data_IF_359473662781
#
_entry.id   IF_359473662781
#
_cell.length_a   1.000
_cell.length_b   1.000
_cell.length_c   1.000
_cell.angle_alpha   90.00
_cell.angle_beta   90.00
_cell.angle_gamma   90.00
#
_symmetry.space_group_name_H-M   'P 1'
#
loop_
_entity.id
_entity.type
_entity.pdbx_description
1 polymer ?
#
# COMPACT_ATOMS: atom_id res chain seq x y z
N UNK A 1 49.92 -52.48 -16.12
CA UNK A 1 50.05 -52.99 -15.01
C UNK A 1 49.21 -52.70 -13.97
N UNK A 2 48.17 -53.27 -13.34
CA UNK A 2 48.02 -53.70 -11.93
C UNK A 2 47.65 -52.33 -11.37
N UNK A 3 45.71 -52.20 -11.52
CA UNK A 3 45.52 -52.72 -9.64
C UNK A 3 45.38 -51.98 -8.00
N UNK A 4 45.19 -51.22 -7.64
CA UNK A 4 43.79 -52.01 -7.03
C UNK A 4 42.88 -50.68 -6.30
N UNK A 5 41.95 -50.84 -6.55
CA UNK A 5 40.57 -51.15 -5.48
C UNK A 5 40.63 -50.83 -4.03
N UNK A 6 40.16 -50.62 -3.61
CA UNK A 6 39.41 -50.33 -2.02
C UNK A 6 38.05 -50.09 -1.97
N UNK A 7 37.31 -51.01 -2.19
CA UNK A 7 35.90 -50.85 -0.95
C UNK A 7 36.19 -50.08 0.19
N UNK A 8 35.49 -50.05 1.25
CA UNK A 8 34.84 -49.85 2.41
C UNK A 8 33.67 -49.03 2.67
N UNK A 9 32.31 -49.57 2.79
CA UNK A 9 31.63 -49.88 3.94
C UNK A 9 30.75 -48.94 4.49
N UNK A 10 29.55 -49.00 3.98
CA UNK A 10 28.32 -48.76 4.82
C UNK A 10 27.94 -49.00 5.95
N UNK A 11 28.25 -48.31 6.90
CA UNK A 11 27.52 -48.62 8.32
C UNK A 11 26.28 -47.58 8.70
N UNK A 12 25.42 -48.90 8.46
CA UNK A 12 24.13 -47.95 8.96
C UNK A 12 23.89 -48.18 10.03
N UNK A 13 23.35 -46.38 10.46
CA UNK A 13 23.18 -46.38 12.20
C UNK A 13 21.34 -45.70 11.85
N UNK A 14 20.59 -46.41 11.85
CA UNK A 14 19.18 -46.40 12.52
C UNK A 14 19.18 -46.36 14.00
N UNK A 15 19.26 -44.88 14.53
CA UNK A 15 18.91 -45.03 16.03
C UNK A 15 17.88 -43.99 15.74
N UNK A 16 16.79 -44.26 16.23
CA UNK A 16 15.15 -43.63 17.03
C UNK A 16 15.21 -42.28 16.51
N UNK A 17 14.24 -42.18 15.76
CA UNK A 17 13.55 -40.94 15.73
C UNK A 17 12.44 -41.03 16.97
N UNK A 18 13.04 -40.43 18.41
CA UNK A 18 11.95 -40.01 20.03
C UNK A 18 12.48 -38.56 19.87
N UNK A 19 11.14 -37.74 19.67
CA UNK A 19 10.54 -36.62 20.12
C UNK A 19 11.71 -35.53 20.14
N UNK A 20 11.66 -34.25 19.32
CA UNK A 20 12.53 -33.37 19.41
C UNK A 20 11.69 -32.23 18.75
N UNK A 21 10.13 -32.31 19.09
CA UNK A 21 9.47 -31.01 18.10
C UNK A 21 9.62 -30.07 18.99
N UNK A 22 10.07 -29.76 20.10
CA UNK A 22 10.26 -28.69 21.55
C UNK A 22 11.65 -27.94 21.30
N UNK A 23 12.52 -27.57 20.42
CA UNK A 23 13.42 -27.11 20.13
C UNK A 23 13.69 -25.97 19.17
N UNK A 24 12.73 -25.48 18.30
CA UNK A 24 13.39 -24.37 17.33
C UNK A 24 12.38 -23.12 17.46
N UNK A 25 11.83 -22.80 18.93
CA UNK A 25 11.44 -21.10 18.82
C UNK A 25 12.35 -20.49 19.47
N UNK A 26 13.86 -20.93 18.85
CA UNK A 26 15.21 -19.81 18.98
C UNK A 26 14.65 -18.40 18.26
N UNK A 27 14.14 -17.57 19.72
CA UNK A 27 14.20 -15.96 19.54
C UNK A 27 15.27 -15.26 17.89
N UNK A 28 14.69 -15.55 16.79
CA UNK A 28 14.65 -14.25 15.70
C UNK A 28 14.41 -13.23 16.34
N UNK A 29 15.63 -12.49 17.23
CA UNK A 29 15.81 -11.59 17.13
C UNK A 29 15.19 -10.09 16.04
N UNK A 30 13.70 -10.31 16.09
CA UNK A 30 13.02 -9.56 15.51
C UNK A 30 13.34 -7.93 15.73
N UNK A 31 14.60 -7.07 15.39
CA UNK A 31 14.89 -5.90 15.52
C UNK A 31 13.88 -5.04 14.82
N UNK A 32 13.11 -4.61 15.86
CA UNK A 32 11.97 -3.34 14.96
C UNK A 32 12.87 -3.18 13.88
N UNK A 33 11.81 -2.87 12.58
CA UNK A 33 12.91 -2.30 11.39
C UNK A 33 11.79 -1.44 10.43
N UNK A 34 11.11 -0.73 11.31
CA UNK A 34 10.04 0.12 10.67
C UNK A 34 10.58 1.43 11.40
N UNK A 35 10.23 2.72 10.40
CA UNK A 35 10.74 3.89 10.35
C UNK A 35 9.45 4.61 11.23
N UNK A 36 8.67 4.08 11.94
CA UNK A 36 8.44 4.41 13.58
C UNK A 36 8.55 3.78 14.50
N UNK A 37 8.12 3.89 16.10
CA UNK A 37 8.28 3.43 17.07
C UNK A 37 7.00 2.15 17.20
N UNK A 38 7.49 1.13 17.52
CA UNK A 38 6.33 0.78 18.01
C UNK A 38 5.72 0.93 19.06
N UNK A 39 4.16 0.87 19.33
CA UNK A 39 2.94 1.01 20.13
C UNK A 39 3.38 0.00 21.19
N UNK A 40 2.81 0.42 22.43
CA UNK A 40 2.61 -0.12 23.82
C UNK A 40 1.83 -1.00 23.93
N UNK A 41 0.78 0.15 23.01
CA UNK A 41 -0.67 -0.66 23.01
C UNK A 41 -1.41 -1.86 21.74
N UNK A 42 -0.18 -2.24 20.92
CA UNK A 42 -1.14 -2.68 20.14
C UNK A 42 0.31 -4.35 20.65
N UNK A 43 -0.21 -5.74 20.12
CA UNK A 43 0.57 -7.11 19.70
C UNK A 43 0.93 -6.60 17.62
N UNK A 44 2.12 -7.40 17.55
CA UNK A 44 2.47 -7.60 16.35
C UNK A 44 2.76 -8.33 15.92
N UNK A 45 2.68 -8.97 14.58
CA UNK A 45 2.97 -10.03 14.12
C UNK A 45 3.22 -10.01 12.88
N UNK A 46 4.34 -10.48 12.10
CA UNK A 46 4.67 -10.91 10.57
C UNK A 46 3.56 -12.00 10.32
N UNK A 47 2.94 -12.18 9.12
CA UNK A 47 2.06 -12.92 8.70
C UNK A 47 2.20 -12.97 7.36
N UNK A 48 2.16 -13.75 6.27
CA UNK A 48 2.21 -14.14 4.84
C UNK A 48 0.13 -14.94 4.70
N UNK A 49 0.12 -14.64 3.19
CA UNK A 49 -0.91 -15.30 3.14
C UNK A 49 -0.80 -14.85 1.57
N UNK A 50 -1.85 -15.81 0.56
CA UNK A 50 -1.49 -16.13 -1.15
C UNK A 50 -2.71 -15.04 -1.90
N UNK A 51 -2.42 -14.73 -2.70
CA UNK A 51 -3.42 -14.15 -3.92
C UNK A 51 -4.03 -15.00 -4.61
N UNK A 52 -5.39 -15.00 -5.67
CA UNK A 52 -5.69 -15.69 -6.68
C UNK A 52 -4.56 -16.23 -7.74
N UNK A 53 -3.89 -15.48 -7.77
CA UNK A 53 -2.70 -15.34 -9.00
C UNK A 53 -1.26 -16.29 -8.45
N UNK A 54 -1.61 -16.69 -7.22
CA UNK A 54 -0.78 -17.57 -6.44
C UNK A 54 0.77 -17.12 -5.82
N UNK A 55 0.50 -15.47 -6.01
CA UNK A 55 1.63 -14.87 -4.82
C UNK A 55 1.79 -14.96 -3.59
N UNK A 56 2.80 -15.03 -2.78
CA UNK A 56 2.75 -14.88 -1.15
C UNK A 56 2.99 -13.30 -0.98
N UNK A 57 1.96 -12.77 -0.26
CA UNK A 57 2.29 -11.54 0.14
C UNK A 57 2.46 -11.68 1.65
N UNK A 58 3.73 -10.81 1.89
CA UNK A 58 3.86 -10.94 3.24
C UNK A 58 3.18 -9.53 4.11
N UNK A 59 2.72 -9.66 5.22
CA UNK A 59 2.22 -8.55 5.44
C UNK A 59 2.78 -8.48 7.67
N UNK A 60 2.53 -7.21 8.08
CA UNK A 60 2.09 -7.20 9.52
C UNK A 60 1.28 -6.99 10.09
N UNK A 61 0.51 -7.72 10.70
CA UNK A 61 -0.66 -7.99 11.66
C UNK A 61 -0.23 -6.99 12.88
N UNK A 62 -1.62 -6.42 13.32
CA UNK A 62 -1.04 -5.50 14.38
C UNK A 62 -2.79 -5.56 14.90
N UNK A 63 -2.69 -5.82 16.25
CA UNK A 63 -3.87 -6.12 17.14
C UNK A 63 -3.94 -5.50 18.43
N UNK A 64 -5.40 -5.09 18.80
CA UNK A 64 -5.06 -4.03 20.01
C UNK A 64 -4.59 -5.29 21.25
N UNK A 65 -3.63 -4.91 21.83
CA UNK A 65 -3.88 -5.30 23.67
C UNK A 65 -4.90 -5.27 24.09
N UNK A 66 -5.65 -5.86 24.70
CA UNK A 66 -6.81 -6.13 25.37
C UNK A 66 -5.77 -5.81 26.84
N UNK A 67 -7.00 -4.42 27.13
CA UNK A 67 -6.63 -3.76 28.49
C UNK A 67 -7.53 -4.72 30.08
N UNK A 68 -8.21 -5.70 29.35
CA UNK A 68 -8.85 -6.40 30.01
C UNK A 68 -9.66 -7.80 30.05
N UNK A 69 -8.99 -9.01 30.53
CA UNK A 69 -9.51 -10.69 30.11
C UNK A 69 -10.73 -11.00 29.88
N UNK A 70 -11.47 -9.69 30.64
CA UNK A 70 -13.35 -9.67 30.90
C UNK A 70 -13.81 -9.36 29.37
N UNK A 71 -13.00 -8.59 28.51
CA UNK A 71 -13.86 -8.36 27.01
C UNK A 71 -13.73 -9.15 26.13
N UNK A 72 -12.79 -10.47 26.12
CA UNK A 72 -12.40 -11.69 25.46
C UNK A 72 -13.78 -12.58 25.08
N UNK A 73 -14.59 -12.66 26.04
CA UNK A 73 -15.77 -13.61 25.31
C UNK A 73 -16.93 -12.86 24.16
N UNK A 74 -16.17 -13.46 22.86
CA UNK A 74 -17.68 -13.14 22.10
C UNK A 74 -17.38 -11.91 20.90
N UNK A 75 -16.72 -10.94 21.11
CA UNK A 75 -16.76 -9.88 20.60
C UNK A 75 -15.70 -9.84 19.22
N UNK A 76 -16.02 -10.31 18.17
CA UNK A 76 -15.20 -10.11 16.83
C UNK A 76 -14.78 -7.90 16.48
N UNK A 77 -13.31 -8.56 16.09
CA UNK A 77 -13.22 -6.89 16.00
C UNK A 77 -13.07 -6.87 14.44
N UNK A 78 -13.85 -5.57 13.85
CA UNK A 78 -13.72 -4.93 12.81
C UNK A 78 -11.93 -5.08 12.21
N UNK A 79 -11.77 -5.35 11.05
CA UNK A 79 -10.69 -5.24 9.95
C UNK A 79 -9.95 -4.89 9.22
N UNK A 80 -8.96 -4.12 9.08
CA UNK A 80 -8.47 -2.87 7.98
C UNK A 80 -7.38 -3.48 7.20
N UNK A 81 -7.22 -3.60 6.00
CA UNK A 81 -6.06 -4.19 5.47
C UNK A 81 -5.81 -2.75 4.97
N UNK A 82 -3.85 -2.67 5.04
CA UNK A 82 -3.50 -1.07 4.54
C UNK A 82 -2.42 -0.97 3.46
N UNK A 83 -2.47 -0.38 2.44
CA UNK A 83 -0.85 -0.49 1.61
C UNK A 83 -1.06 0.83 1.11
N UNK A 84 0.78 0.54 0.55
CA UNK A 84 1.08 1.90 0.06
C UNK A 84 2.08 2.59 0.95
N UNK A 85 2.33 3.66 0.41
CA UNK A 85 2.86 4.62 -0.88
C UNK A 85 2.93 3.28 -2.06
N UNK A 86 2.59 3.96 -3.32
CA UNK A 86 3.44 3.32 -4.60
C UNK A 86 4.97 3.38 -4.47
N UNK A 87 5.48 2.03 -4.50
CA UNK A 87 7.22 1.61 -4.75
C UNK A 87 7.26 2.13 -3.50
N UNK A 88 6.81 1.87 -2.00
CA UNK A 88 7.14 1.84 -0.64
C UNK A 88 6.87 0.63 -0.13
N UNK A 89 6.95 0.14 1.25
CA UNK A 89 6.76 -1.07 1.94
C UNK A 89 6.02 -0.81 2.91
N UNK A 90 5.71 -2.48 3.82
CA UNK A 90 4.61 -2.12 4.77
C UNK A 90 5.65 -1.55 6.31
N UNK A 91 7.04 -1.32 6.04
CA UNK A 91 7.80 -0.86 7.54
C UNK A 91 7.44 1.09 7.35
N UNK A 92 6.95 1.65 5.90
CA UNK A 92 6.81 2.80 6.38
C UNK A 92 5.36 3.34 6.36
N UNK A 93 4.60 3.98 5.62
CA UNK A 93 3.44 4.68 6.03
C UNK A 93 2.40 4.04 5.99
N UNK A 94 2.04 2.74 5.60
CA UNK A 94 0.98 1.67 5.45
C UNK A 94 1.11 0.84 7.10
N UNK A 95 2.11 0.48 7.98
CA UNK A 95 2.44 0.24 8.95
C UNK A 95 2.24 1.22 9.62
N UNK A 96 2.26 2.00 10.16
CA UNK A 96 2.43 3.66 10.60
C UNK A 96 0.72 3.69 10.90
N UNK A 97 0.16 3.72 9.55
CA UNK A 97 -1.66 3.57 9.47
C UNK A 97 -2.11 2.29 9.98
N UNK A 98 -2.16 1.35 10.15
CA UNK A 98 -1.96 0.19 10.58
C UNK A 98 -2.11 -0.25 12.08
N UNK A 99 -0.63 -0.16 12.68
CA UNK A 99 -0.63 0.09 14.24
C UNK A 99 -1.47 1.36 14.86
N UNK A 100 -1.73 2.39 13.90
CA UNK A 100 -2.84 3.41 14.40
C UNK A 100 -4.24 3.66 14.60
N UNK A 101 -4.77 2.65 13.62
CA UNK A 101 -6.03 1.75 13.59
C UNK A 101 -6.25 0.75 14.54
N UNK A 102 -5.18 0.25 15.03
CA UNK A 102 -4.80 -0.81 15.86
C UNK A 102 -5.00 -0.52 17.33
N UNK A 103 -4.22 0.75 17.58
CA UNK A 103 -4.20 1.69 18.88
C UNK A 103 -5.92 2.37 19.36
N UNK A 104 -6.28 2.01 17.83
CA UNK A 104 -8.01 2.16 18.18
C UNK A 104 -8.97 1.15 17.73
N UNK A 105 -8.79 -0.02 18.15
CA UNK A 105 -9.71 -1.29 18.61
C UNK A 105 -9.73 -1.85 17.48
N UNK A 106 -8.66 -1.51 16.06
CA UNK A 106 -9.13 -2.53 14.80
C UNK A 106 -8.44 -3.25 14.70
N UNK A 107 -8.52 -4.64 14.38
CA UNK A 107 -7.41 -5.82 13.72
C UNK A 107 -6.55 -5.11 12.48
N UNK A 108 -5.45 -4.68 11.94
CA UNK A 108 -5.03 -4.06 10.62
C UNK A 108 -3.72 -4.69 10.45
N UNK A 109 -3.85 -5.11 9.19
CA UNK A 109 -2.63 -5.18 8.36
C UNK A 109 -2.72 -4.61 7.75
N UNK A 110 -0.76 -4.04 7.66
CA UNK A 110 -0.30 -3.43 6.83
C UNK A 110 0.83 -4.73 5.87
N UNK A 111 0.40 -5.04 4.42
CA UNK A 111 1.28 -5.34 3.91
C UNK A 111 1.89 -5.14 2.01
N UNK A 112 3.05 -5.87 2.23
CA UNK A 112 3.90 -5.57 1.32
C UNK A 112 3.28 -5.92 -0.06
N UNK A 113 2.84 -5.36 -1.36
CA UNK A 113 2.62 -5.63 -2.49
C UNK A 113 2.87 -6.80 -3.19
N UNK A 114 2.37 -7.75 -4.45
CA UNK A 114 3.10 -8.10 -5.13
C UNK A 114 4.28 -7.73 -5.86
N UNK A 115 5.45 -8.60 -5.89
CA UNK A 115 6.59 -8.12 -6.56
C UNK A 115 7.81 -6.99 -5.45
N UNK A 116 6.62 -7.03 -4.47
CA UNK A 116 7.17 -5.82 -3.39
C UNK A 116 8.16 -6.10 -2.38
N UNK A 117 8.65 -5.25 -1.61
CA UNK A 117 9.41 -5.83 -0.56
C UNK A 117 9.40 -7.17 -0.32
N UNK A 118 8.96 -7.76 1.00
CA UNK A 118 9.37 -9.16 1.08
C UNK A 118 8.24 -10.08 0.77
N UNK A 119 7.37 -9.54 -0.19
CA UNK A 119 6.23 -10.25 -0.76
C UNK A 119 6.42 -10.72 -2.15
N UNK A 120 6.35 -11.97 -3.01
CA UNK A 120 6.67 -12.80 -3.99
C UNK A 120 6.43 -12.00 -5.39
N UNK A 121 6.61 -12.41 -6.17
CA UNK A 121 6.72 -12.11 -7.87
C UNK A 121 8.15 -11.97 -8.33
N UNK A 122 7.74 -11.95 -9.72
CA UNK A 122 8.93 -11.88 -10.23
C UNK A 122 8.81 -11.23 -11.59
N UNK A 123 9.29 -10.15 -12.27
CA UNK A 123 10.69 -9.07 -11.78
C UNK A 123 10.13 -8.69 -10.74
N UNK A 124 11.17 -8.26 -9.59
CA UNK A 124 11.17 -7.50 -8.57
C UNK A 124 10.22 -6.21 -9.17
N UNK A 125 9.91 -5.79 -8.29
CA UNK A 125 9.87 -4.16 -8.33
C UNK A 125 8.51 -3.28 -9.37
N UNK A 126 7.92 -4.68 -9.98
CA UNK A 126 7.01 -4.98 -10.81
C UNK A 126 5.40 -4.39 -10.37
N UNK A 127 5.31 -3.17 -11.41
CA UNK A 127 3.38 -3.10 -10.53
C UNK A 127 2.37 -3.64 -11.86
N UNK A 128 1.22 -4.02 -11.68
CA UNK A 128 0.55 -4.16 -12.63
C UNK A 128 -0.82 -3.95 -12.02
N UNK A 129 -1.83 -3.48 -12.56
CA UNK A 129 -3.33 -2.43 -12.50
C UNK A 129 -3.88 -3.94 -11.66
N UNK A 130 -4.25 -5.23 -12.41
CA UNK A 130 -4.83 -6.11 -11.95
C UNK A 130 -4.29 -6.93 -10.29
N UNK A 131 -2.87 -7.41 -10.75
CA UNK A 131 -2.35 -7.81 -9.48
C UNK A 131 -2.56 -6.98 -8.40
N UNK A 132 -2.30 -5.69 -8.81
CA UNK A 132 -2.13 -5.39 -7.14
C UNK A 132 -3.65 -4.41 -6.78
N UNK A 133 -4.87 -4.58 -7.76
CA UNK A 133 -5.90 -4.79 -7.11
C UNK A 133 -6.52 -6.01 -6.48
N UNK A 134 -6.32 -7.11 -6.72
CA UNK A 134 -5.91 -8.36 -6.21
C UNK A 134 -5.22 -8.71 -5.23
N UNK A 135 -4.02 -8.09 -4.76
CA UNK A 135 -2.97 -8.02 -3.67
C UNK A 135 -4.19 -7.43 -2.50
N UNK A 136 -5.27 -6.54 -2.85
CA UNK A 136 -6.35 -6.09 -1.84
C UNK A 136 -7.00 -7.48 -1.54
N UNK A 137 -7.40 -7.44 -2.06
CA UNK A 137 -8.60 -8.72 -2.33
C UNK A 137 -8.48 -9.83 -1.14
N UNK A 138 -6.90 -9.80 -1.79
CA UNK A 138 -6.48 -11.10 -1.11
C UNK A 138 -6.11 -10.81 0.45
N UNK A 139 -6.09 -9.16 1.02
CA UNK A 139 -5.81 -9.32 2.24
C UNK A 139 -7.02 -9.17 2.60
N UNK A 140 -8.28 -8.95 2.14
CA UNK A 140 -9.45 -8.87 2.50
C UNK A 140 -9.98 -11.03 3.00
N UNK A 141 -9.42 -11.26 2.31
CA UNK A 141 -9.76 -12.86 2.18
C UNK A 141 -8.80 -13.64 3.26
N UNK A 142 -7.83 -13.16 3.49
CA UNK A 142 -7.18 -13.71 4.44
C UNK A 142 -7.46 -13.00 5.85
N UNK A 143 -8.03 -11.62 5.93
CA UNK A 143 -8.70 -11.27 7.07
C UNK A 143 -10.25 -11.65 7.81
N UNK A 144 -10.91 -11.96 6.59
CA UNK A 144 -12.08 -13.06 6.87
C UNK A 144 -12.18 -14.36 7.63
N UNK A 145 -10.82 -14.76 7.30
CA UNK A 145 -10.36 -16.50 7.85
C UNK A 145 -9.93 -15.93 9.29
N UNK A 146 -9.19 -14.88 9.95
CA UNK A 146 -9.56 -14.95 11.36
C UNK A 146 -10.58 -14.90 12.06
N UNK A 147 -9.95 -15.93 13.44
CA UNK A 147 -10.87 -16.49 14.42
C UNK A 147 -11.50 -15.44 14.98
N UNK A 148 -10.47 -14.18 15.24
CA UNK A 148 -10.88 -12.43 16.05
C UNK A 148 -11.39 -11.32 15.31
N UNK A 149 -11.30 -11.77 13.80
CA UNK A 149 -12.46 -10.60 12.62
C UNK A 149 -13.79 -11.17 12.57
N UNK A 150 -14.83 -10.34 12.16
CA UNK A 150 -16.03 -10.33 12.06
C UNK A 150 -15.36 -10.07 10.27
N UNK A 151 -16.13 -11.16 9.53
CA UNK A 151 -15.94 -11.34 8.37
C UNK A 151 -16.77 -9.91 7.46
N UNK A 152 -17.69 -9.33 8.18
CA UNK A 152 -18.92 -8.81 7.55
C UNK A 152 -18.23 -7.14 7.89
N UNK A 153 -17.17 -7.06 8.93
CA UNK A 153 -16.64 -5.66 9.15
C UNK A 153 -15.06 -4.99 8.83
N UNK A 154 -14.75 -5.42 7.42
CA UNK A 154 -13.72 -5.19 6.44
C UNK A 154 -13.48 -4.01 6.36
N UNK A 155 -12.61 -3.49 6.43
CA UNK A 155 -12.12 -1.80 5.88
C UNK A 155 -11.13 -1.62 4.72
N UNK A 156 -10.80 -0.99 4.36
CA UNK A 156 -9.38 -0.67 3.39
C UNK A 156 -8.92 0.77 3.67
N UNK A 157 -7.44 0.63 3.69
CA UNK A 157 -6.93 1.89 3.24
C UNK A 157 -5.97 2.01 2.35
N UNK A 158 -5.68 2.86 1.65
CA UNK A 158 -4.84 3.04 0.41
C UNK A 158 -4.01 4.35 0.79
N UNK A 159 -2.76 4.35 0.46
CA UNK A 159 -1.89 5.54 0.94
C UNK A 159 -1.52 5.76 -0.90
N UNK A 160 -1.57 7.34 -1.30
CA UNK A 160 -0.87 7.72 -2.47
C UNK A 160 -1.57 6.69 -3.61
N UNK A 161 -0.60 6.15 -4.91
CA UNK A 161 -0.96 5.06 -6.00
C UNK A 161 -1.63 4.25 -5.14
N UNK A 162 -1.41 3.64 -4.31
CA UNK A 162 -2.41 2.40 -3.35
C UNK A 162 -3.98 3.40 -3.20
N UNK A 163 -4.41 4.58 -3.26
CA UNK A 163 -5.60 5.10 -2.88
C UNK A 163 -6.20 4.39 -3.74
N UNK A 164 -6.28 5.19 -4.96
CA UNK A 164 -6.39 4.83 -6.84
C UNK A 164 -6.81 2.95 -6.84
N UNK A 165 -5.78 2.51 -6.50
CA UNK A 165 -5.87 0.91 -6.55
C UNK A 165 -6.97 0.18 -4.81
N UNK A 166 -7.15 1.33 -3.92
CA UNK A 166 -8.28 0.62 -3.04
C UNK A 166 -9.38 1.51 -3.19
N UNK A 167 -9.95 1.95 -4.26
CA UNK A 167 -11.19 2.46 -4.54
C UNK A 167 -11.04 1.26 -5.95
N UNK A 168 -10.44 1.33 -6.81
CA UNK A 168 -10.86 0.38 -7.70
C UNK A 168 -10.90 -1.34 -7.30
N UNK A 169 -9.85 -1.94 -6.43
CA UNK A 169 -11.17 -2.41 -5.15
C UNK A 169 -11.96 -2.62 -4.93
N UNK A 170 -12.53 -1.77 -4.02
CA UNK A 170 -13.65 -0.98 -3.45
C UNK A 170 -15.21 -1.55 -4.46
N UNK A 171 -14.87 -0.91 -5.74
CA UNK A 171 -15.78 -1.21 -6.77
C UNK A 171 -15.69 -2.72 -7.23
N UNK A 172 -14.69 -3.36 -6.96
CA UNK A 172 -14.67 -4.93 -7.49
C UNK A 172 -15.06 -5.99 -6.65
N UNK A 173 -14.79 -5.18 -4.91
CA UNK A 173 -15.20 -6.69 -3.81
C UNK A 173 -16.28 -5.58 -2.81
N UNK A 174 -17.63 -6.47 -3.29
CA UNK A 174 -18.64 -5.81 -2.16
C UNK A 174 -17.84 -5.61 -0.21
N UNK A 175 -17.18 -7.10 -0.50
CA UNK A 175 -17.25 -7.32 0.84
C UNK A 175 -16.16 -6.11 1.86
N UNK A 176 -15.70 -5.33 0.83
CA UNK A 176 -14.78 -4.10 1.65
C UNK A 176 -16.54 -3.21 1.96
N UNK A 177 -16.60 -2.87 2.94
CA UNK A 177 -17.19 -2.23 3.80
C UNK A 177 -17.15 -0.39 3.78
N UNK A 178 -15.90 -0.31 4.23
CA UNK A 178 -15.35 1.01 3.81
C UNK A 178 -13.89 1.26 3.50
N UNK A 179 -13.95 2.74 2.85
CA UNK A 179 -12.47 2.91 2.04
C UNK A 179 -12.08 3.69 2.89
N UNK A 180 -10.64 3.86 2.67
CA UNK A 180 -9.89 5.38 3.02
C UNK A 180 -8.95 5.51 2.15
N UNK A 181 -9.02 6.48 1.15
CA UNK A 181 -8.36 6.83 -0.08
C UNK A 181 -7.32 8.28 0.38
N UNK A 182 -6.47 7.96 1.09
CA UNK A 182 -5.21 9.23 1.57
C UNK A 182 -4.25 9.57 0.96
N UNK A 183 -4.22 10.63 0.37
CA UNK A 183 -3.29 11.33 -0.70
C UNK A 183 -3.27 10.50 -1.78
N UNK A 184 -4.26 10.58 -2.60
CA UNK A 184 -4.56 9.38 -3.57
C UNK A 184 -3.76 9.65 -4.58
N UNK A 185 -3.35 8.61 -5.45
CA UNK A 185 -2.81 9.22 -7.29
C UNK A 185 -4.19 8.06 -7.92
N UNK A 186 -4.55 8.48 -9.02
CA UNK A 186 -5.02 7.29 -10.31
C UNK A 186 -3.87 7.41 -10.89
N UNK A 187 -3.00 6.74 -10.72
CA UNK A 187 -1.88 5.87 -11.07
C UNK A 187 -1.93 5.45 -12.77
N UNK A 188 -3.25 5.42 -13.16
CA UNK A 188 -3.54 5.19 -14.71
C UNK A 188 -3.72 6.56 -15.24
N UNK A 189 -3.85 7.60 -14.58
CA UNK A 189 -4.13 8.89 -15.05
C UNK A 189 -2.73 9.51 -15.10
N UNK A 190 -1.75 8.97 -14.42
CA UNK A 190 -0.79 10.16 -14.21
C UNK A 190 0.16 9.33 -15.13
N UNK A 191 0.12 8.26 -15.19
CA UNK A 191 0.79 7.44 -16.35
C UNK A 191 0.35 7.22 -17.86
N UNK A 192 -0.95 7.77 -18.07
CA UNK A 192 -1.16 8.11 -19.68
C UNK A 192 -1.20 9.54 -19.92
N UNK A 193 -1.44 11.07 -18.55
CA UNK A 193 -1.87 12.23 -18.82
C UNK A 193 -0.53 13.32 -18.27
N UNK A 194 0.24 12.58 -17.71
CA UNK A 194 1.69 13.09 -17.08
C UNK A 194 1.11 13.98 -15.89
N UNK A 195 2.04 14.58 -15.10
CA UNK A 195 1.20 15.26 -13.81
C UNK A 195 0.16 16.60 -14.15
N UNK A 196 -0.47 17.02 -13.53
CA UNK A 196 -1.86 17.99 -14.20
C UNK A 196 -1.98 17.74 -15.37
N UNK A 197 -2.35 16.51 -16.03
CA UNK A 197 -2.64 16.10 -17.57
C UNK A 197 -1.65 16.94 -18.40
N UNK A 198 -0.67 17.36 -18.12
CA UNK A 198 -0.24 17.97 -19.11
C UNK A 198 0.58 17.58 -20.72
N UNK A 199 0.36 16.09 -20.35
CA UNK A 199 0.77 15.73 -21.58
C UNK A 199 -0.60 14.40 -22.20
N UNK A 200 -1.74 15.40 -21.92
CA UNK A 200 -3.39 14.53 -22.24
C UNK A 200 -3.10 15.17 -23.33
N UNK A 201 -2.60 14.90 -24.54
CA UNK A 201 -2.66 14.54 -25.81
C UNK A 201 -3.00 12.91 -26.69
N UNK A 202 -3.09 13.14 -28.06
CA UNK A 202 -3.04 11.56 -28.35
C UNK A 202 -1.47 11.64 -29.08
N UNK A 203 -1.11 12.65 -29.46
CA UNK A 203 0.55 12.72 -29.51
C UNK A 203 1.58 12.49 -28.78
N UNK A 204 1.04 13.19 -27.74
CA UNK A 204 2.21 12.91 -26.51
C UNK A 204 1.94 11.56 -26.18
N UNK A 205 0.83 10.69 -26.17
CA UNK A 205 0.62 9.22 -25.86
C UNK A 205 1.09 8.63 -26.45
N UNK A 206 1.41 9.06 -28.17
CA UNK A 206 1.72 8.00 -28.98
C UNK A 206 3.11 7.89 -28.84
N UNK A 207 4.27 9.65 -28.47
CA UNK A 207 5.28 8.85 -28.31
C UNK A 207 5.64 8.94 -27.59
N UNK A 208 5.01 8.42 -25.80
CA UNK A 208 5.43 7.48 -24.96
C UNK A 208 5.51 6.42 -25.13
N UNK A 209 4.34 5.61 -26.06
CA UNK A 209 4.18 4.28 -26.58
C UNK A 209 5.53 3.57 -27.31
N UNK A 210 5.85 4.97 -28.34
CA UNK A 210 6.95 4.34 -28.98
C UNK A 210 8.37 4.70 -28.52
N UNK A 211 8.54 5.14 -27.76
CA UNK A 211 9.83 5.16 -26.72
C UNK A 211 9.66 4.15 -25.61
N UNK A 212 8.67 3.80 -24.94
CA UNK A 212 8.05 2.37 -23.95
C UNK A 212 8.66 1.27 -24.77
N UNK A 213 8.22 1.21 -25.98
CA UNK A 213 8.61 0.13 -27.25
C UNK A 213 10.10 -0.36 -27.34
N UNK A 214 10.47 1.11 -27.78
CA UNK A 214 11.98 1.09 -28.18
C UNK A 214 13.12 0.52 -26.48
N UNK A 215 12.45 0.97 -25.34
CA UNK A 215 12.74 0.41 -24.02
C UNK A 215 13.06 -0.55 -23.76
N UNK A 216 11.74 -1.27 -24.19
CA UNK A 216 11.23 -2.84 -23.69
C UNK A 216 12.58 -3.26 -24.40
N UNK A 217 12.70 -3.10 -25.51
CA UNK A 217 14.19 -4.00 -26.55
C UNK A 217 15.28 -3.79 -25.91
N UNK A 218 15.78 -2.30 -25.67
CA UNK A 218 17.09 -1.95 -25.51
C UNK A 218 17.25 -2.25 -24.05
N UNK A 219 16.43 -2.43 -22.89
CA UNK A 219 16.80 -2.56 -21.27
C UNK A 219 15.32 -3.01 -20.55
N UNK A 220 14.74 -3.96 -21.28
CA UNK A 220 13.65 -5.00 -20.50
C UNK A 220 13.50 -4.77 -18.51
N UNK A 221 15.45 -4.50 -18.02
CA UNK A 221 15.34 -3.93 -16.54
C UNK A 221 15.35 -2.76 -15.85
N UNK A 222 15.15 -1.97 -17.30
CA UNK A 222 14.74 -0.80 -16.66
C UNK A 222 13.90 -0.19 -15.71
N UNK A 223 14.59 0.92 -14.64
CA UNK A 223 13.79 1.38 -13.93
C UNK A 223 13.87 2.63 -14.05
N UNK A 224 12.36 3.11 -12.98
CA UNK A 224 11.35 4.26 -13.32
C UNK A 224 11.49 4.40 -12.01
N UNK A 225 10.95 5.96 -11.64
CA UNK A 225 9.99 6.41 -10.26
C UNK A 225 11.12 6.79 -8.96
N UNK A 226 11.88 5.98 -9.24
CA UNK A 226 13.08 6.35 -7.93
C UNK A 226 13.16 7.92 -7.66
N UNK A 227 13.37 8.35 -6.38
CA UNK A 227 13.23 9.85 -5.95
C UNK A 227 14.51 10.00 -6.00
N UNK A 228 14.84 10.96 -7.10
CA UNK A 228 16.20 11.32 -7.01
C UNK A 228 16.80 12.16 -6.32
N UNK A 229 18.29 11.52 -5.97
CA UNK A 229 19.49 12.58 -4.61
C UNK A 229 20.67 12.45 -5.45
N UNK A 230 21.57 13.49 -5.23
CA UNK A 230 21.20 14.52 -4.74
C UNK A 230 20.04 15.11 -5.90
N UNK A 231 18.61 16.36 -5.54
CA UNK A 231 17.81 16.64 -6.18
C UNK A 231 18.62 18.13 -6.50
N UNK A 232 18.28 18.69 -7.77
CA UNK A 232 18.73 19.90 -8.46
C UNK A 232 18.31 20.94 -7.65
N UNK A 233 18.72 22.48 -7.77
CA UNK A 233 18.31 23.22 -6.96
C UNK A 233 16.58 23.89 -7.45
N UNK A 234 16.29 23.71 -8.81
CA UNK A 234 15.36 24.64 -8.97
C UNK A 234 14.27 22.93 -9.11
N UNK A 235 14.48 21.80 -8.46
CA UNK A 235 13.03 21.21 -7.88
C UNK A 235 12.40 21.27 -7.30
N UNK A 236 10.98 21.10 -7.86
CA UNK A 236 9.83 21.42 -7.37
C UNK A 236 9.27 21.31 -5.92
N UNK A 237 8.67 21.88 -5.05
CA UNK A 237 8.98 21.33 -3.63
C UNK A 237 8.05 20.02 -3.26
N UNK A 238 7.06 19.33 -4.07
CA UNK A 238 6.86 17.85 -4.19
C UNK A 238 7.77 17.14 -4.38
N UNK A 239 8.53 17.66 -5.30
CA UNK A 239 10.25 16.02 -5.56
C UNK A 239 10.74 16.47 -4.12
N UNK A 240 11.07 17.95 -3.34
CA UNK A 240 11.90 18.18 -1.82
C UNK A 240 11.10 17.36 -0.77
N UNK A 241 9.91 17.18 -1.23
CA UNK A 241 9.14 16.27 -0.10
C UNK A 241 9.16 14.92 -0.12
N UNK A 242 9.34 14.27 -1.39
CA UNK A 242 9.85 13.26 -1.57
C UNK A 242 11.06 13.01 -2.06
N UNK A 243 11.89 13.53 -1.53
CA UNK A 243 13.39 13.07 -1.16
C UNK A 243 13.29 13.00 0.35
N UNK A 244 13.01 14.20 0.88
CA UNK A 244 12.74 14.43 2.13
C UNK A 244 12.08 13.37 2.85
N UNK A 245 11.21 12.81 2.59
CA UNK A 245 10.90 11.25 3.07
C UNK A 245 11.38 10.39 3.03
N UNK A 246 11.75 10.11 1.47
CA UNK A 246 12.47 9.12 1.36
C UNK A 246 14.03 8.29 1.39
N UNK A 247 14.54 9.42 1.41
CA UNK A 247 16.09 9.48 0.97
C UNK A 247 16.74 10.15 2.67
N UNK A 248 15.74 10.38 3.65
CA UNK A 248 16.20 10.96 4.88
C UNK A 248 15.88 9.52 5.91
N UNK A 249 16.52 9.71 7.19
CA UNK A 249 15.75 8.96 8.32
C UNK A 249 14.32 8.89 8.71
N UNK A 250 13.66 9.93 7.96
CA UNK A 250 12.06 10.25 8.17
C UNK A 250 11.63 9.20 7.58
N UNK A 251 11.59 8.17 6.33
CA UNK A 251 11.13 7.07 5.98
C UNK A 251 12.29 6.37 5.16
N UNK A 252 12.97 6.31 5.07
CA UNK A 252 13.90 5.57 4.12
C UNK A 252 13.87 4.14 4.95
N UNK A 253 13.35 3.24 4.19
CA UNK A 253 13.72 1.84 4.09
C UNK A 253 14.84 0.86 3.04
N UNK A 254 15.20 0.27 3.45
CA UNK A 254 16.17 -0.49 2.33
C UNK A 254 15.18 -1.37 1.27
N UNK A 255 14.25 -2.33 1.53
CA UNK A 255 13.61 -2.59 0.66
C UNK A 255 12.13 -2.14 -0.19
N UNK A 256 12.20 -0.39 0.04
CA UNK A 256 11.84 0.19 -0.74
C UNK A 256 12.19 0.92 -2.15
N UNK A 257 11.28 0.62 -2.76
CA UNK A 257 11.47 0.79 -4.75
C UNK A 257 11.95 2.39 -4.22
N UNK A 258 11.20 3.56 -3.58
CA UNK A 258 11.45 4.82 -3.72
C UNK A 258 12.76 5.00 -2.74
N UNK A 259 12.95 4.89 -2.00
CA UNK A 259 14.23 4.72 -1.46
C UNK A 259 15.31 4.22 -2.33
N UNK A 260 15.36 3.83 -2.76
CA UNK A 260 16.52 2.89 -3.85
C UNK A 260 16.07 3.74 -5.59
N UNK A 261 16.31 2.71 -6.16
CA UNK A 261 16.42 3.02 -7.54
C UNK A 261 15.00 3.00 -8.11
N UNK A 262 13.71 2.76 -7.51
CA UNK A 262 12.36 3.02 -7.96
C UNK A 262 11.55 1.47 -8.60
N UNK A 263 10.81 1.88 -9.35
CA UNK A 263 9.89 0.09 -10.11
C UNK A 263 10.75 -0.24 -11.40
N UNK A 264 9.93 -0.83 -11.91
CA UNK A 264 10.72 -1.25 -13.50
C UNK A 264 9.62 -0.52 -14.21
N UNK A 265 9.88 -0.19 -15.50
CA UNK A 265 9.37 0.50 -16.62
C UNK A 265 8.42 -0.18 -17.10
N UNK A 266 8.39 -1.55 -17.10
CA UNK A 266 7.35 -2.65 -17.66
C UNK A 266 5.80 -2.48 -17.07
N UNK A 267 5.91 -1.80 -15.76
CA UNK A 267 4.43 -1.74 -15.52
C UNK A 267 3.96 -0.45 -15.56
N UNK A 268 4.77 0.42 -16.08
CA UNK A 268 3.93 2.06 -16.34
C UNK A 268 3.44 1.49 -18.10
N UNK A 269 3.66 0.71 -18.62
CA UNK A 269 2.75 0.61 -20.06
C UNK A 269 1.96 0.11 -20.13
N UNK A 270 1.29 -1.03 -18.42
CA UNK A 270 -0.11 -1.45 -18.61
C UNK A 270 -0.64 -0.49 -17.20
N UNK A 271 -0.23 0.22 -16.67
CA UNK A 271 -1.16 1.60 -16.32
C UNK A 271 -1.69 2.86 -17.39
N UNK A 272 -0.37 2.98 -18.31
CA UNK A 272 -0.60 4.12 -18.86
C UNK A 272 -1.64 3.75 -20.14
N UNK A 273 -2.02 2.02 -20.26
CA UNK A 273 -3.32 1.71 -20.98
C UNK A 273 -4.41 1.18 -20.17
N UNK A 274 -4.24 1.73 -19.32
CA UNK A 274 -5.80 1.04 -18.01
C UNK A 274 -6.52 1.89 -17.45
N UNK A 275 -7.70 1.75 -17.31
CA UNK A 275 -8.39 2.77 -16.40
C UNK A 275 -8.74 2.14 -15.06
N UNK A 276 -8.69 2.45 -14.18
CA UNK A 276 -8.54 2.51 -12.65
C UNK A 276 -10.25 2.44 -12.35
N UNK A 277 -10.48 4.22 -12.14
CA UNK A 277 -11.67 4.81 -11.46
C UNK A 277 -12.59 4.50 -12.46
N UNK A 278 -12.71 3.69 -13.11
CA UNK A 278 -13.96 3.72 -14.21
C UNK A 278 -15.02 3.19 -13.64
N UNK A 279 -15.55 2.42 -12.49
CA UNK A 279 -16.95 2.05 -12.31
C UNK A 279 -16.86 2.54 -10.43
N UNK A 280 -16.20 3.56 -10.01
CA UNK A 280 -16.20 4.13 -8.73
C UNK A 280 -17.40 4.23 -8.07
N UNK A 281 -17.95 5.21 -9.41
CA UNK A 281 -19.30 5.80 -9.15
C UNK A 281 -20.44 4.92 -8.69
N UNK A 282 -19.92 3.41 -9.33
CA UNK A 282 -21.11 2.12 -8.29
C UNK A 282 -20.47 1.75 -7.01
N UNK A 283 -19.86 2.16 -6.66
CA UNK A 283 -19.18 1.33 -5.11
C UNK A 283 -20.35 2.04 -4.47
N UNK A 284 -20.88 1.23 -3.88
CA UNK A 284 -22.27 1.63 -2.21
C UNK A 284 -21.64 1.22 -0.91
N UNK A 285 -20.73 0.89 -1.28
CA UNK A 285 -19.66 0.64 0.54
C UNK A 285 -19.67 2.78 1.10
N UNK A 286 -19.25 2.55 2.07
CA UNK A 286 -18.54 4.18 2.46
C UNK A 286 -17.09 4.66 2.09
N UNK A 287 -16.98 5.82 1.48
CA UNK A 287 -15.76 6.14 0.96
C UNK A 287 -15.31 7.73 1.55
N UNK A 288 -13.98 7.90 2.30
CA UNK A 288 -13.09 9.00 2.70
C UNK A 288 -11.97 9.14 1.68
N UNK A 289 -12.41 10.20 1.06
CA UNK A 289 -10.98 10.78 0.01
C UNK A 289 -10.67 11.39 1.14
N UNK A 290 -9.11 11.30 1.33
CA UNK A 290 -8.27 12.63 2.26
C UNK A 290 -7.06 12.72 1.34
N UNK A 291 -6.87 14.79 1.45
CA UNK A 291 -5.84 14.86 1.02
C UNK A 291 -5.07 16.44 1.76
N UNK A 292 -4.12 16.55 1.08
CA UNK A 292 -3.44 17.93 2.17
C UNK A 292 -3.69 18.88 1.34
N UNK A 293 -4.44 20.14 2.13
CA UNK A 293 -4.19 21.46 1.26
C UNK A 293 -3.22 21.86 0.03
N UNK A 294 -2.01 21.49 0.50
CA UNK A 294 -0.96 21.90 -0.22
C UNK A 294 -0.49 20.56 -1.05
N UNK A 295 -0.96 19.72 -1.08
CA UNK A 295 -0.45 18.29 -2.16
C UNK A 295 -0.55 18.22 -3.39
N UNK A 296 0.42 18.37 -4.28
CA UNK A 296 0.37 18.39 -5.82
C UNK A 296 -0.46 17.45 -6.42
N UNK A 297 -0.83 16.41 -5.51
CA UNK A 297 -2.02 15.25 -6.18
C UNK A 297 -3.61 15.16 -5.76
N UNK A 298 -3.44 16.40 -5.19
CA UNK A 298 -4.57 16.69 -4.31
C UNK A 298 -6.05 16.49 -5.89
N UNK A 299 -5.57 16.92 -7.09
CA UNK A 299 -6.51 17.25 -7.71
C UNK A 299 -7.20 15.53 -8.19
N UNK A 300 -6.29 14.28 -8.00
CA UNK A 300 -6.66 13.22 -8.44
C UNK A 300 -7.63 12.63 -7.45
N UNK A 301 -7.95 13.73 -5.96
CA UNK A 301 -8.77 13.19 -5.43
C UNK A 301 -9.97 13.59 -5.35
N UNK A 302 -10.12 14.80 -5.78
CA UNK A 302 -10.81 15.94 -6.11
C UNK A 302 -11.64 15.36 -7.48
N UNK A 303 -10.76 14.64 -8.44
CA UNK A 303 -11.82 14.62 -9.19
C UNK A 303 -11.94 13.34 -9.49
N UNK A 304 -11.63 12.40 -8.54
CA UNK A 304 -11.85 10.83 -7.97
C UNK A 304 -13.16 11.35 -7.58
N UNK A 305 -13.44 12.20 -6.31
CA UNK A 305 -14.49 12.61 -5.65
C UNK A 305 -15.64 12.70 -6.36
N UNK A 306 -15.70 13.96 -7.27
CA UNK A 306 -16.75 14.52 -7.92
C UNK A 306 -17.00 13.27 -9.58
N UNK A 307 -16.30 12.44 -9.56
CA UNK A 307 -16.53 11.05 -10.78
C UNK A 307 -17.82 10.30 -9.88
N UNK A 308 -16.83 10.35 -8.69
CA UNK A 308 -17.87 8.79 -8.07
C UNK A 308 -19.29 9.19 -7.58
N UNK A 309 -19.20 10.49 -7.26
CA UNK A 309 -20.04 11.03 -6.78
C UNK A 309 -21.62 11.26 -7.97
N UNK A 310 -21.07 12.52 -8.98
CA UNK A 310 -21.51 12.99 -9.70
C UNK A 310 -21.41 12.87 -11.39
N UNK A 311 -20.88 11.19 -11.17
CA UNK A 311 -20.49 10.62 -12.42
C UNK A 311 -20.06 11.37 -13.43
N UNK A 312 -19.56 12.86 -12.98
CA UNK A 312 -17.93 13.84 -14.18
C UNK A 312 -17.42 14.32 -13.28
N UNK A 313 -16.45 14.52 -13.95
CA UNK A 313 -15.12 14.92 -13.33
C UNK A 313 -14.12 15.65 -14.46
N UNK A 314 -13.28 16.62 -14.13
CA UNK A 314 -11.98 17.01 -15.18
C UNK A 314 -11.35 15.86 -14.88
N UNK A 315 -10.49 15.86 -16.06
CA UNK A 315 -9.68 14.67 -16.42
C UNK A 315 -10.57 13.28 -16.71
N UNK A 316 -11.69 13.16 -16.66
CA UNK A 316 -11.96 11.62 -16.90
C UNK A 316 -13.35 12.58 -18.37
N UNK A 317 -12.71 11.29 -19.53
CA UNK A 317 -13.62 11.47 -20.55
C UNK A 317 -14.65 11.16 -20.83
N UNK A 318 -15.49 10.10 -19.73
CA UNK A 318 -16.64 9.48 -20.03
C UNK A 318 -17.52 10.39 -18.95
N UNK A 319 -18.83 10.27 -19.15
CA UNK A 319 -19.91 10.72 -18.03
C UNK A 319 -20.48 9.57 -18.10
N UNK A 320 -20.65 9.07 -16.65
CA UNK A 320 -21.47 7.96 -16.21
C UNK A 320 -22.73 8.14 -15.24
N UNK A 321 -23.74 7.56 -14.85
CA UNK A 321 -24.56 7.99 -14.09
C UNK A 321 -24.04 8.70 -12.62
N UNK A 322 -24.41 9.32 -11.79
CA UNK A 322 -24.20 9.56 -10.65
C UNK A 322 -24.21 8.01 -9.52
N UNK A 323 -23.71 8.45 -8.55
CA UNK A 323 -23.46 7.55 -7.44
C UNK A 323 -24.51 6.85 -6.80
N UNK A 324 -25.49 5.76 -6.61
CA UNK A 324 -26.62 5.59 -6.16
C UNK A 324 -27.08 6.02 -4.52
N UNK A 325 -25.34 6.09 -3.60
CA UNK A 325 -25.48 6.31 -2.67
C UNK A 325 -24.51 7.33 -1.95
N UNK A 326 -24.92 8.60 -2.43
CA UNK A 326 -23.73 9.76 -2.10
C UNK A 326 -24.04 10.52 -0.96
N UNK A 327 -24.42 10.02 0.09
CA UNK A 327 -24.21 10.73 1.40
C UNK A 327 -23.42 9.56 2.30
N UNK A 328 -23.06 8.73 1.94
CA UNK A 328 -21.81 8.02 2.52
C UNK A 328 -20.36 7.80 1.80
N UNK A 329 -20.08 9.39 0.76
CA UNK A 329 -19.10 9.60 0.53
C UNK A 329 -18.13 10.95 0.76
N UNK A 330 -17.35 10.93 1.26
CA UNK A 330 -16.65 12.05 1.85
C UNK A 330 -14.92 12.55 1.17
N UNK A 331 -14.96 14.13 0.91
CA UNK A 331 -14.20 14.32 0.81
C UNK A 331 -13.56 15.09 1.58
N UNK A 332 -12.49 14.99 2.74
CA UNK A 332 -11.76 16.18 3.66
C UNK A 332 -10.17 16.34 3.24
N UNK A 333 -10.11 17.50 3.35
CA UNK A 333 -8.66 18.43 3.03
C UNK A 333 -8.43 18.83 4.62
N UNK A 334 -6.93 17.81 4.45
CA UNK A 334 -6.22 18.77 5.73
C UNK A 334 -5.64 19.85 5.17
N UNK A 335 -6.01 20.69 6.13
CA UNK A 335 -5.20 22.04 6.21
C UNK A 335 -3.43 22.18 6.35
N UNK A 336 -3.01 22.74 5.56
CA UNK A 336 -1.64 23.05 5.36
C UNK A 336 -0.52 21.96 5.23
N UNK A 337 -1.25 20.56 4.79
CA UNK A 337 -0.49 19.22 5.04
C UNK A 337 0.14 19.21 2.78
N UNK A 338 1.37 18.89 3.05
CA UNK A 338 1.44 18.67 2.22
C UNK A 338 1.16 16.82 1.21
N UNK A 339 2.06 16.31 0.51
CA UNK A 339 1.63 14.87 -0.03
C UNK A 339 1.90 14.15 1.39
N UNK A 340 3.45 14.25 1.20
CA UNK A 340 3.87 13.27 2.28
C UNK A 340 4.16 13.45 3.59
N UNK A 341 3.19 14.68 4.13
CA UNK A 341 2.46 15.19 5.68
C UNK A 341 1.87 14.35 5.76
N UNK A 342 1.13 13.66 5.26
CA UNK A 342 -0.09 12.40 5.11
C UNK A 342 0.95 10.88 5.30
N UNK A 343 1.79 11.23 4.99
CA UNK A 343 2.90 9.67 5.44
C UNK A 343 3.05 9.21 6.83
N UNK A 344 3.36 10.32 7.70
CA UNK A 344 3.97 9.98 9.15
C UNK A 344 3.21 11.33 9.77
N UNK A 345 2.64 12.42 9.47
CA UNK A 345 1.64 13.19 10.03
C UNK A 345 2.65 14.48 10.10
N UNK A 346 4.11 14.25 9.29
CA UNK A 346 4.49 15.77 8.93
C UNK A 346 5.65 16.01 10.37
N UNK A 347 6.24 17.01 10.10
CA UNK A 347 7.44 17.48 11.17
C UNK A 347 7.56 18.82 10.50
N UNK A 348 7.74 19.90 11.45
CA UNK A 348 8.57 21.18 11.59
C UNK A 348 9.58 21.57 10.30
N UNK A 349 10.22 20.81 10.45
CA UNK A 349 11.71 20.57 9.84
C UNK A 349 11.70 19.21 8.86
N UNK A 350 13.16 19.64 8.12
CA UNK A 350 12.99 18.81 7.04
C UNK A 350 13.68 17.42 7.84
N UNK A 351 13.56 15.90 6.99
CA UNK A 351 14.61 15.10 7.40
C UNK A 351 13.60 14.02 9.21
N UNK A 352 12.61 14.83 8.70
CA UNK A 352 11.99 13.89 10.24
C UNK A 352 11.92 14.91 11.66
N UNK A 353 13.30 16.27 11.48
CA UNK A 353 13.32 17.04 12.17
C UNK A 353 12.33 17.64 12.78
N UNK A 354 12.51 18.41 14.10
CA UNK A 354 11.84 19.43 14.68
C UNK A 354 10.27 18.35 15.56
N UNK A 355 9.46 19.37 15.71
CA UNK A 355 8.18 19.05 16.44
C UNK A 355 7.01 18.01 14.90
N UNK A 356 6.95 16.94 15.57
CA UNK A 356 5.39 16.37 14.83
C UNK A 356 4.81 17.31 14.61
N UNK A 357 3.76 17.94 13.43
CA UNK A 357 2.83 18.42 13.19
C UNK A 357 1.35 17.69 13.08
N UNK A 358 1.34 16.49 13.73
CA UNK A 358 0.30 15.68 13.79
C UNK A 358 -1.03 15.58 12.87
N UNK A 359 -0.70 15.57 11.92
CA UNK A 359 -1.43 16.43 10.85
C UNK A 359 -2.67 15.11 10.29
N UNK A 360 -2.79 13.75 10.02
CA UNK A 360 -3.23 12.55 10.10
C UNK A 360 -4.18 12.92 10.98
N UNK A 361 -5.59 12.96 10.72
CA UNK A 361 -6.70 12.99 11.49
C UNK A 361 -6.85 11.72 12.18
N UNK A 362 -6.11 10.90 13.03
CA UNK A 362 -6.44 9.61 13.20
C UNK A 362 -7.55 9.37 13.75
N UNK A 363 -8.23 10.39 14.41
CA UNK A 363 -9.39 9.85 15.82
C UNK A 363 -10.81 10.21 14.55
N UNK A 364 -10.72 10.83 13.82
CA UNK A 364 -11.84 11.15 12.58
C UNK A 364 -11.63 9.89 11.28
N UNK A 365 -10.43 9.13 11.50
CA UNK A 365 -10.27 7.73 10.53
C UNK A 365 -10.93 6.41 11.27
N UNK A 366 -10.58 6.44 12.87
CA UNK A 366 -11.52 5.47 13.24
C UNK A 366 -12.74 5.37 13.68
N UNK A 367 -13.40 6.54 13.97
CA UNK A 367 -14.97 7.21 13.43
C UNK A 367 -15.42 6.99 12.59
N UNK A 368 -14.70 7.04 11.14
CA UNK A 368 -15.13 6.95 9.64
C UNK A 368 -15.45 5.51 9.71
N UNK A 369 -14.42 4.85 10.19
CA UNK A 369 -14.87 3.30 10.60
C UNK A 369 -15.74 2.55 11.65
N UNK A 370 -15.69 2.71 12.48
CA UNK A 370 -16.89 2.81 13.56
C UNK A 370 -18.16 3.13 12.64
N UNK A 371 -18.15 3.73 12.19
CA UNK A 371 -19.53 4.30 11.84
C UNK A 371 -19.54 3.18 10.18
N UNK A 372 -18.79 2.87 9.69
CA UNK A 372 -19.70 2.00 8.63
C UNK A 372 -18.81 0.71 8.70
N UNK A 373 -18.44 0.50 9.92
CA UNK A 373 -18.17 -1.30 9.59
C UNK A 373 -18.67 -1.73 10.94
#
# INVERSE_FOLDING_TARGET
MRKLLTLMLAALCFAACTNSNEKMSKCVNDTWDKVFPLSEKVNHKKVSFQTQYGFTLVGDLYTPKANDKSQITNHKYAALAVSGPFGATKEQSSGLYAMKMAERGFVALAFDPSFTGESSGEPRRTASPDINTEDFMAAVDYLSKLPEVDANRIGIIGICGWGGIALNAAAADTRIKATVASTMYDMTRVSGNGYFDSADTEEARHEARVALAAQRLADPAAMAGGVIDPLPDDAPQFVKDYRDYYKTPRGYHARSGNSNDGWRVIGTQAYSNSRFLYYINEIRSAVLIMHGENAHSRYFGEAAYHYMVDGKAEGYKTVVAPNPCPENKELLIIPDASHCDLYDGGYTEPAGQGEPKNLIPWDKLAAFFEKNL
#
